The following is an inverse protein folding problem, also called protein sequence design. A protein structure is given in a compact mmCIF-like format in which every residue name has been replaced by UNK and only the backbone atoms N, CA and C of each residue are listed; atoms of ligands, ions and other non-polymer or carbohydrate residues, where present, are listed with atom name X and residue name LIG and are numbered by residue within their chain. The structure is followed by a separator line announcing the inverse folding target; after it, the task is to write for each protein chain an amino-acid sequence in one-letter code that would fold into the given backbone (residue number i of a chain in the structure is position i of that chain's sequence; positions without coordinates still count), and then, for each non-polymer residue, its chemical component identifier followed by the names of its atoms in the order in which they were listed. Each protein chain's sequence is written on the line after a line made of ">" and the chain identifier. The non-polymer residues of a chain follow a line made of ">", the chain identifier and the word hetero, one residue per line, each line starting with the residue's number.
data_IF_714536800589
#
_entry.id   IF_714536800589
#
_cell.length_a   1.000
_cell.length_b   1.000
_cell.length_c   1.000
_cell.angle_alpha   90.00
_cell.angle_beta   90.00
_cell.angle_gamma   90.00
#
_symmetry.space_group_name_H-M   'P 1'
#
loop_
_entity.id
_entity.type
_entity.pdbx_description
1 polymer ?
#
# COMPACT_ATOMS: atom_id res chain seq x y z
N UNK A 1 -21.58 14.09 1.23
CA UNK A 1 -21.91 14.08 -0.51
C UNK A 1 -20.75 14.96 -0.69
N UNK A 2 -19.81 13.96 -1.77
CA UNK A 2 -18.52 14.93 -2.06
C UNK A 2 -19.27 15.39 -3.32
N UNK A 3 -19.02 17.15 -3.70
CA UNK A 3 -19.37 17.96 -4.76
C UNK A 3 -19.04 17.33 -6.13
N UNK A 4 -19.59 17.32 -7.24
CA UNK A 4 -19.09 15.97 -8.11
C UNK A 4 -18.17 17.36 -9.21
N UNK A 5 -18.07 18.54 -8.68
CA UNK A 5 -16.71 19.29 -9.30
C UNK A 5 -15.60 18.74 -8.58
N UNK A 6 -15.72 18.77 -7.68
CA UNK A 6 -14.27 17.93 -6.43
C UNK A 6 -14.29 16.35 -7.05
N UNK A 7 -14.58 16.31 -7.59
CA UNK A 7 -14.29 14.47 -7.77
C UNK A 7 -14.07 14.26 -9.64
N UNK A 8 -14.72 15.43 -10.45
CA UNK A 8 -13.85 15.66 -11.27
C UNK A 8 -12.80 16.62 -11.66
N UNK A 9 -12.13 17.43 -10.50
CA UNK A 9 -11.16 17.54 -10.31
C UNK A 9 -9.62 16.64 -9.80
N UNK A 10 -10.21 15.69 -9.10
CA UNK A 10 -9.27 14.42 -8.70
C UNK A 10 -9.40 13.47 -9.59
N UNK A 11 -10.32 13.13 -10.38
CA UNK A 11 -9.74 12.19 -11.46
C UNK A 11 -9.04 13.04 -12.47
N UNK A 12 -9.09 14.41 -13.05
CA UNK A 12 -8.16 14.92 -13.78
C UNK A 12 -6.82 14.92 -13.44
N UNK A 13 -6.35 15.26 -12.07
CA UNK A 13 -5.02 15.23 -11.23
C UNK A 13 -4.42 13.37 -11.62
N UNK A 14 -5.00 12.85 -11.66
CA UNK A 14 -5.31 10.96 -11.38
C UNK A 14 -4.47 10.92 -13.16
N UNK A 15 -5.46 11.44 -13.90
CA UNK A 15 -5.08 10.98 -15.47
C UNK A 15 -4.31 12.47 -15.97
N UNK A 16 -4.31 13.33 -14.90
CA UNK A 16 -2.82 13.73 -15.86
C UNK A 16 -1.70 13.51 -15.39
N UNK A 17 -1.16 12.63 -14.65
CA UNK A 17 -0.05 11.81 -13.74
C UNK A 17 -0.07 10.64 -14.97
N UNK A 18 -1.21 9.86 -15.11
CA UNK A 18 -0.93 8.99 -16.21
C UNK A 18 -0.38 9.26 -17.80
N UNK A 19 -1.28 10.11 -18.22
CA UNK A 19 -0.77 11.27 -19.14
C UNK A 19 0.64 11.20 -19.26
N UNK A 20 0.99 11.70 -18.05
CA UNK A 20 2.74 12.18 -18.33
C UNK A 20 3.77 11.27 -18.16
N UNK A 21 3.38 10.18 -17.74
CA UNK A 21 4.35 8.85 -17.48
C UNK A 21 4.04 7.52 -18.52
N UNK A 22 2.96 8.20 -19.72
CA UNK A 22 2.78 7.04 -20.73
C UNK A 22 2.08 6.18 -20.25
N UNK A 23 1.17 6.25 -19.06
CA UNK A 23 0.61 5.20 -18.47
C UNK A 23 -1.03 5.15 -19.07
N UNK A 24 -1.55 4.38 -19.45
CA UNK A 24 -3.33 4.05 -20.05
C UNK A 24 -3.83 3.07 -19.08
N UNK A 25 -3.96 3.14 -17.98
CA UNK A 25 -4.46 1.85 -16.95
C UNK A 25 -5.73 3.07 -16.65
N UNK A 26 -6.97 1.48 -16.78
CA UNK A 26 -8.06 2.57 -16.72
C UNK A 26 -8.39 3.03 -14.83
N UNK A 27 -8.90 4.12 -14.69
CA UNK A 27 -9.55 4.47 -13.36
C UNK A 27 -10.86 4.20 -13.24
N UNK A 28 -10.94 3.35 -12.08
CA UNK A 28 -12.25 2.95 -11.13
C UNK A 28 -12.29 3.41 -9.96
N UNK A 29 -13.22 4.03 -10.09
CA UNK A 29 -13.94 4.51 -8.76
C UNK A 29 -14.57 3.24 -7.71
N UNK A 30 -14.21 3.41 -6.53
CA UNK A 30 -14.81 2.41 -5.33
C UNK A 30 -15.35 3.15 -3.98
N UNK A 31 -15.86 2.60 -3.08
CA UNK A 31 -16.12 3.08 -2.03
C UNK A 31 -15.61 1.65 -0.82
N UNK A 32 -14.36 1.58 -0.95
CA UNK A 32 -13.64 0.42 -0.03
C UNK A 32 -13.11 0.60 1.14
N UNK A 33 -13.03 2.40 1.87
CA UNK A 33 -11.80 2.46 2.59
C UNK A 33 -10.28 2.53 2.32
N UNK A 34 -10.42 2.61 1.36
CA UNK A 34 -8.25 2.35 0.76
C UNK A 34 -8.27 3.48 -0.04
N UNK A 35 -7.77 4.64 -0.18
CA UNK A 35 -7.77 5.99 -0.68
C UNK A 35 -7.59 5.51 -2.22
N UNK A 36 -6.45 4.91 -2.67
CA UNK A 36 -5.75 4.48 -3.67
C UNK A 36 -5.18 3.26 -3.69
N UNK A 37 -5.58 2.17 -4.73
CA UNK A 37 -4.90 0.94 -4.93
C UNK A 37 -4.52 0.32 -6.40
N UNK A 38 -3.68 -0.21 -6.79
CA UNK A 38 -3.51 -0.82 -8.12
C UNK A 38 -3.63 -1.99 -8.02
N UNK A 39 -4.74 -2.53 -8.95
CA UNK A 39 -4.94 -3.87 -9.00
C UNK A 39 -4.54 -4.70 -10.44
N UNK A 40 -3.76 -5.15 -10.19
CA UNK A 40 -2.57 -6.14 -11.24
C UNK A 40 -3.28 -7.16 -11.59
N UNK A 41 -4.36 -7.47 -11.05
CA UNK A 41 -5.03 -8.69 -11.84
C UNK A 41 -5.68 -7.91 -13.13
N UNK A 42 -6.58 -7.10 -12.88
CA UNK A 42 -7.43 -5.83 -13.44
C UNK A 42 -6.63 -5.04 -14.36
N UNK A 43 -5.39 -4.75 -14.29
CA UNK A 43 -4.23 -3.82 -14.66
C UNK A 43 -5.28 -2.62 -14.36
N UNK A 44 -5.64 -2.31 -13.19
CA UNK A 44 -6.26 -0.77 -13.10
C UNK A 44 -5.80 0.38 -11.83
N UNK A 45 -6.05 1.17 -11.85
CA UNK A 45 -6.14 2.23 -10.41
C UNK A 45 -7.50 2.30 -10.13
N UNK A 46 -7.52 1.91 -8.44
CA UNK A 46 -8.53 2.58 -7.69
C UNK A 46 -8.63 3.66 -7.18
N UNK A 47 -9.62 4.23 -7.05
CA UNK A 47 -9.79 5.25 -6.68
C UNK A 47 -11.30 5.58 -5.19
N UNK A 48 -10.82 5.77 -4.23
CA UNK A 48 -11.89 6.30 -3.05
C UNK A 48 -11.94 7.52 -2.70
N UNK A 49 -12.97 8.36 -3.71
CA UNK A 49 -12.98 10.07 -3.95
C UNK A 49 -12.67 10.69 -2.03
N UNK A 50 -13.72 10.16 -1.73
CA UNK A 50 -13.53 10.63 -0.01
C UNK A 50 -12.51 10.20 0.44
N UNK A 51 -11.96 8.99 0.37
CA UNK A 51 -11.09 8.80 1.47
C UNK A 51 -9.75 9.43 1.14
N UNK A 52 -9.43 9.41 -0.16
CA UNK A 52 -8.04 10.04 -0.55
C UNK A 52 -8.04 11.15 0.07
N UNK A 53 -8.91 11.99 0.18
CA UNK A 53 -8.72 13.24 0.83
C UNK A 53 -8.93 13.50 2.66
N UNK A 54 -9.42 12.37 2.96
CA UNK A 54 -9.25 12.37 4.33
C UNK A 54 -7.76 11.83 4.54
N UNK A 55 -7.44 10.81 4.08
CA UNK A 55 -5.80 10.47 4.43
C UNK A 55 -4.99 11.48 3.76
N UNK A 56 -5.11 12.04 3.14
CA UNK A 56 -4.09 13.60 3.07
C UNK A 56 -4.34 14.38 4.69
N UNK A 57 -5.53 14.01 5.54
CA UNK A 57 -5.20 15.03 6.74
C UNK A 57 -4.60 14.16 7.92
N UNK A 58 -4.54 13.06 7.56
CA UNK A 58 -3.90 12.03 8.51
C UNK A 58 -2.34 12.43 8.70
N UNK A 59 -1.75 12.99 7.41
CA UNK A 59 -0.93 13.67 7.45
C UNK A 59 -0.25 14.43 8.79
N UNK A 60 0.64 14.84 9.38
CA UNK A 60 0.92 15.40 10.48
C UNK A 60 1.28 16.78 9.90
N UNK A 61 1.73 17.32 8.49
CA UNK A 61 2.05 18.64 8.21
C UNK A 61 1.13 18.59 7.30
N UNK A 62 0.35 19.90 6.83
CA UNK A 62 -0.56 20.10 5.43
C UNK A 62 0.48 19.89 4.13
N UNK A 63 -0.23 19.14 3.57
CA UNK A 63 -0.10 18.61 2.04
C UNK A 63 -1.24 19.35 0.94
N UNK A 64 -0.84 19.97 -0.36
CA UNK A 64 -1.96 20.02 -1.18
C UNK A 64 -2.73 18.85 -1.55
N UNK A 65 -4.05 19.25 -1.47
CA UNK A 65 -5.20 17.81 -2.08
C UNK A 65 -4.19 17.25 -3.07
N UNK A 66 -4.22 18.29 -4.21
CA UNK A 66 -3.36 18.03 -5.63
C UNK A 66 -2.39 17.24 -5.37
N UNK A 67 -0.89 17.58 -4.49
CA UNK A 67 -0.13 17.47 -4.85
C UNK A 67 0.32 15.71 -3.89
N UNK A 68 -0.73 15.44 -2.69
CA UNK A 68 -0.96 14.15 -2.32
C UNK A 68 -1.53 12.95 -3.44
N UNK A 69 -2.28 13.53 -4.37
CA UNK A 69 -3.13 12.75 -5.14
C UNK A 69 -1.82 12.30 -5.90
N UNK A 70 -1.43 13.17 -7.09
CA UNK A 70 -0.11 13.26 -7.30
C UNK A 70 1.31 11.91 -7.26
N UNK A 71 1.49 12.16 -5.89
CA UNK A 71 2.49 11.42 -5.45
C UNK A 71 1.87 10.08 -5.61
N UNK A 72 0.48 9.67 -4.58
CA UNK A 72 0.19 8.33 -4.63
C UNK A 72 -0.20 7.98 -6.21
N UNK A 73 -1.10 8.70 -6.94
CA UNK A 73 -0.90 8.13 -7.93
C UNK A 73 0.43 7.90 -8.81
N UNK A 74 1.72 8.56 -8.78
CA UNK A 74 3.07 7.77 -8.95
C UNK A 74 3.30 6.38 -8.43
N UNK A 75 2.75 6.26 -7.32
CA UNK A 75 2.85 5.18 -6.20
C UNK A 75 2.52 4.03 -6.82
N UNK A 76 1.18 4.14 -7.38
CA UNK A 76 0.71 3.09 -8.44
C UNK A 76 0.81 2.58 -9.20
N UNK A 77 1.08 3.13 -10.08
CA UNK A 77 1.89 3.44 -11.30
C UNK A 77 3.43 2.58 -10.79
N UNK A 78 4.15 2.51 -9.84
CA UNK A 78 5.31 2.43 -9.52
C UNK A 78 5.25 0.77 -8.68
N UNK A 79 3.89 0.35 -9.09
CA UNK A 79 3.04 -1.12 -8.86
C UNK A 79 2.79 -1.71 -10.01
N UNK A 80 2.19 -0.89 -10.86
CA UNK A 80 2.05 -0.97 -12.39
C UNK A 80 3.44 -1.63 -13.19
N UNK A 81 4.64 -1.14 -12.88
CA UNK A 81 5.71 -1.09 -13.56
C UNK A 81 6.10 -2.60 -12.79
N UNK A 82 6.12 -3.01 -11.72
CA UNK A 82 6.48 -4.25 -11.24
C UNK A 82 5.26 -5.62 -11.48
N UNK A 83 4.09 -5.48 -12.53
CA UNK A 83 3.23 -6.22 -12.30
C UNK A 83 3.44 -7.80 -12.28
N UNK A 84 4.39 -7.63 -13.03
CA UNK A 84 4.71 -9.66 -12.95
C UNK A 84 5.07 -9.96 -11.72
N UNK A 85 5.76 -9.26 -11.44
CA UNK A 85 6.18 -9.80 -9.72
C UNK A 85 5.22 -10.01 -8.69
N UNK A 86 4.17 -9.29 -8.83
CA UNK A 86 2.46 -9.24 -7.78
C UNK A 86 2.04 -10.50 -8.84
N UNK A 87 2.29 -10.90 -9.93
CA UNK A 87 1.67 -11.98 -10.50
C UNK A 87 1.87 -13.27 -9.96
N UNK A 88 3.10 -13.02 -9.81
CA UNK A 88 4.40 -14.38 -9.52
C UNK A 88 3.81 -14.63 -8.41
N UNK A 89 4.03 -13.84 -7.21
CA UNK A 89 3.59 -13.65 -6.39
C UNK A 89 1.62 -14.65 -5.45
N UNK A 90 1.21 -15.02 -6.78
CA UNK A 90 0.07 -14.85 -6.79
C UNK A 90 -0.51 -16.43 -6.03
N UNK A 91 0.54 -17.38 -6.47
CA UNK A 91 -0.20 -18.72 -5.44
C UNK A 91 0.49 -18.63 -4.64
N UNK A 92 1.46 -18.27 -4.26
CA UNK A 92 1.74 -18.03 -2.40
C UNK A 92 0.41 -16.78 -1.57
N UNK A 93 0.21 -16.36 -2.37
CA UNK A 93 -0.80 -15.17 -1.67
C UNK A 93 -2.08 -15.86 -1.24
N UNK A 94 -2.68 -16.49 -2.40
CA UNK A 94 -3.53 -17.31 -2.24
C UNK A 94 -4.09 -18.78 -0.91
N UNK A 95 -2.61 -19.29 -1.20
CA UNK A 95 -2.13 -20.36 0.29
C UNK A 95 -2.28 -19.37 1.12
N UNK A 96 -1.75 -18.63 1.56
CA UNK A 96 -1.86 -17.82 2.93
C UNK A 96 -3.03 -17.39 3.13
N UNK A 97 -3.97 -16.78 2.38
CA UNK A 97 -5.19 -16.37 2.06
C UNK A 97 -6.24 -17.72 2.72
N UNK A 98 -5.75 -18.41 1.75
CA UNK A 98 -6.46 -19.67 2.56
C UNK A 98 -6.35 -20.22 3.63
N UNK A 99 -4.98 -20.58 3.96
CA UNK A 99 -4.50 -20.57 5.55
C UNK A 99 -5.20 -20.02 6.19
N UNK A 100 -5.23 -18.28 6.01
CA UNK A 100 -6.02 -17.70 7.02
C UNK A 100 -6.91 -17.86 7.37
N UNK A 101 -7.65 -18.61 6.29
CA UNK A 101 -9.32 -18.38 6.41
C UNK A 101 -9.66 -19.77 7.07
N UNK A 102 -9.06 -20.76 7.12
CA UNK A 102 -9.05 -22.10 7.87
C UNK A 102 -9.07 -22.73 9.30
N UNK A 103 -8.37 -21.06 9.65
CA UNK A 103 -8.32 -21.05 11.31
C UNK A 103 -8.78 -19.96 11.96
N UNK A 104 -9.23 -20.20 13.18
CA UNK A 104 -9.60 -18.15 14.11
C UNK A 104 -9.02 -17.72 14.05
N UNK A 105 -9.12 -16.36 14.23
CA UNK A 105 -8.65 -15.20 13.64
C UNK A 105 -7.70 -14.93 15.17
N UNK A 106 -7.92 -15.44 16.34
CA UNK A 106 -7.11 -15.59 17.71
C UNK A 106 -6.17 -16.31 17.43
N UNK A 107 -6.03 -17.39 16.59
CA UNK A 107 -5.31 -18.25 16.40
C UNK A 107 -3.75 -16.87 15.65
N UNK A 108 -4.23 -16.33 14.58
CA UNK A 108 -3.24 -16.01 14.10
C UNK A 108 -2.05 -15.03 14.83
N UNK A 109 -2.47 -14.98 16.16
CA UNK A 109 -1.38 -14.14 17.14
C UNK A 109 -0.85 -14.64 18.24
N UNK A 110 -1.69 -16.12 18.31
CA UNK A 110 -0.96 -16.94 19.44
C UNK A 110 -0.32 -18.44 19.08
N UNK A 111 -0.58 -18.76 17.81
CA UNK A 111 0.48 -19.73 17.21
C UNK A 111 1.43 -19.11 15.92
N UNK A 112 2.60 -19.76 16.62
CA UNK A 112 4.08 -18.91 16.68
C UNK A 112 4.28 -19.48 14.90
N UNK A 113 4.02 -21.04 14.71
CA UNK A 113 3.89 -21.56 13.32
C UNK A 113 2.81 -20.32 11.90
N UNK A 114 1.82 -20.11 12.90
CA UNK A 114 0.76 -19.29 11.82
C UNK A 114 1.41 -17.71 11.49
N UNK A 115 1.67 -17.21 12.69
CA UNK A 115 2.04 -15.85 12.95
C UNK A 115 3.63 -15.27 12.62
N UNK A 116 4.56 -17.03 11.97
CA UNK A 116 5.60 -16.66 10.98
C UNK A 116 4.96 -16.21 9.86
N UNK A 117 4.07 -17.34 9.23
CA UNK A 117 3.68 -17.12 8.05
C UNK A 117 3.07 -15.64 7.67
N UNK A 118 2.25 -15.36 8.44
CA UNK A 118 1.70 -13.64 8.49
C UNK A 118 2.96 -12.48 8.67
N UNK A 119 4.12 -13.00 9.50
CA UNK A 119 5.37 -12.38 8.87
C UNK A 119 6.07 -12.17 7.99
N UNK A 120 5.94 -13.39 7.03
CA UNK A 120 6.68 -13.56 6.06
C UNK A 120 6.04 -12.67 5.04
N UNK A 121 4.53 -12.94 4.97
CA UNK A 121 3.52 -11.90 4.38
C UNK A 121 3.32 -10.83 3.69
N UNK A 122 3.56 -10.40 5.48
CA UNK A 122 3.90 -8.86 6.17
C UNK A 122 5.07 -7.86 4.84
N UNK A 123 6.49 -9.22 5.51
CA UNK A 123 7.55 -8.83 4.77
C UNK A 123 7.47 -8.65 3.70
N UNK A 124 7.15 -9.45 2.29
CA UNK A 124 6.65 -9.65 1.02
C UNK A 124 6.09 -8.28 0.81
N UNK A 125 4.45 -7.95 1.07
CA UNK A 125 4.00 -6.79 1.08
C UNK A 125 5.04 -5.78 1.51
N UNK A 126 6.04 -5.53 2.07
CA UNK A 126 6.74 -4.17 2.55
C UNK A 126 7.69 -4.24 1.31
N UNK A 127 8.44 -5.13 0.64
CA UNK A 127 9.23 -5.32 -0.33
C UNK A 127 8.90 -4.66 -1.75
N UNK A 128 7.51 -5.11 -2.18
CA UNK A 128 6.43 -4.65 -3.05
C UNK A 128 6.12 -2.94 -3.08
N UNK A 129 6.04 -2.75 -1.37
CA UNK A 129 5.99 -0.97 -1.45
C UNK A 129 7.03 -0.32 -1.62
N UNK A 130 8.29 -1.04 -0.84
CA UNK A 130 9.56 0.03 -1.32
C UNK A 130 9.63 -0.43 -3.01
N UNK A 131 9.56 -1.07 -3.36
CA UNK A 131 10.02 -1.29 -5.07
C UNK A 131 8.99 0.00 -5.63
N UNK A 132 7.92 -0.53 -5.27
CA UNK A 132 6.38 1.13 -5.94
C UNK A 132 6.87 2.28 -5.62
N UNK A 133 7.76 2.47 -4.42
CA UNK A 133 8.16 3.73 -3.95
C UNK A 133 9.26 4.13 -4.89
N UNK A 134 9.97 3.31 -4.92
CA UNK A 134 11.38 3.29 -5.82
C UNK A 134 11.14 3.59 -7.18
N UNK A 135 10.44 2.91 -7.77
CA UNK A 135 9.57 3.61 -9.30
C UNK A 135 8.73 4.63 -9.06
N UNK A 136 7.89 5.54 -8.30
CA UNK A 136 7.59 6.70 -7.55
C UNK A 136 8.29 7.40 -7.97
N UNK A 137 9.52 7.45 -7.34
CA UNK A 137 10.78 8.15 -6.73
C UNK A 137 11.42 8.46 -7.87
N UNK A 138 11.97 7.87 -8.97
CA UNK A 138 12.23 7.82 -10.31
C UNK A 138 10.91 8.56 -11.32
N UNK A 139 10.29 8.59 -11.07
CA UNK A 139 9.06 9.54 -11.72
C UNK A 139 8.97 10.21 -11.54
N UNK A 140 9.17 10.91 -10.06
CA UNK A 140 9.33 12.13 -9.64
C UNK A 140 10.15 12.86 -9.98
N UNK A 141 11.26 12.35 -10.03
CA UNK A 141 12.41 13.06 -10.08
C UNK A 141 13.00 13.31 -11.80
N UNK A 142 11.66 12.46 -12.23
CA UNK A 142 12.09 12.62 -13.97
C UNK A 142 10.92 14.16 -14.41
N UNK A 143 9.56 14.22 -13.30
CA UNK A 143 9.03 15.00 -13.91
C UNK A 143 8.76 16.12 -12.75
N UNK A 144 9.21 16.00 -11.86
CA UNK A 144 9.55 17.10 -10.81
C UNK A 144 7.74 17.53 -9.95
N UNK A 145 6.75 16.17 -9.64
CA UNK A 145 5.96 16.04 -9.10
C UNK A 145 5.77 17.27 -8.14
N UNK A 146 6.32 16.37 -7.38
CA UNK A 146 6.68 17.29 -5.45
C UNK A 146 8.02 17.23 -5.34
N UNK A 147 8.46 18.00 -4.90
CA UNK A 147 9.88 18.51 -4.15
C UNK A 147 9.97 17.66 -3.09
N UNK A 148 11.75 16.99 -2.82
CA UNK A 148 11.88 15.83 -2.49
C UNK A 148 11.58 15.51 -0.76
N UNK A 149 11.32 16.51 -0.06
CA UNK A 149 11.19 16.24 1.21
C UNK A 149 9.43 16.30 1.05
N UNK A 150 8.46 16.57 0.40
CA UNK A 150 6.99 16.56 0.27
C UNK A 150 6.49 15.37 0.05
N UNK A 151 7.87 14.78 -1.35
CA UNK A 151 7.32 13.39 -1.67
C UNK A 151 7.58 12.05 -0.24
N UNK A 152 9.15 12.56 0.27
CA UNK A 152 9.88 11.64 1.18
C UNK A 152 8.96 11.60 2.37
N UNK A 153 7.93 13.06 2.62
CA UNK A 153 6.96 13.14 3.80
C UNK A 153 6.09 11.96 3.77
N UNK A 154 4.86 11.88 2.56
CA UNK A 154 4.18 11.32 1.81
C UNK A 154 4.58 9.37 1.78
N UNK A 155 6.04 9.25 1.25
CA UNK A 155 6.20 7.81 1.36
C UNK A 155 6.42 7.21 2.86
N UNK A 156 7.23 7.85 3.53
CA UNK A 156 7.04 7.32 4.86
C UNK A 156 5.76 7.36 5.74
N UNK A 157 4.46 8.28 5.44
CA UNK A 157 3.55 8.31 6.47
C UNK A 157 2.77 7.06 5.83
N UNK A 158 2.63 6.54 4.57
CA UNK A 158 2.03 5.63 3.58
C UNK A 158 2.85 4.30 4.22
N UNK A 159 4.48 4.31 4.50
CA UNK A 159 5.06 2.87 4.84
C UNK A 159 5.15 2.68 6.22
N UNK A 160 4.70 3.87 7.14
CA UNK A 160 4.27 3.70 8.35
C UNK A 160 2.88 2.38 8.15
N UNK A 161 1.99 2.69 7.83
CA UNK A 161 1.00 1.44 7.56
C UNK A 161 1.34 0.11 7.46
N UNK A 162 2.53 -0.27 6.87
CA UNK A 162 3.04 -1.03 6.68
C UNK A 162 4.13 -2.07 7.59
N UNK A 163 5.20 -1.27 7.89
CA UNK A 163 6.21 -1.31 9.01
C UNK A 163 5.72 -1.53 10.15
N UNK A 164 4.71 -0.58 10.66
CA UNK A 164 4.16 -0.61 12.41
C UNK A 164 3.66 -2.10 12.41
N UNK A 165 2.43 -2.65 11.62
CA UNK A 165 1.59 -3.76 12.43
C UNK A 165 2.67 -4.65 12.01
N UNK A 166 3.91 -4.66 11.30
CA UNK A 166 4.65 -5.87 10.58
C UNK A 166 5.63 -5.85 12.01
N UNK A 167 6.41 -4.73 12.28
CA UNK A 167 7.41 -4.37 13.47
C UNK A 167 6.64 -5.22 14.91
N UNK A 168 5.37 -4.55 15.15
CA UNK A 168 4.59 -5.19 16.54
C UNK A 168 3.84 -6.45 16.05
N UNK A 169 4.10 -7.45 14.86
CA UNK A 169 3.93 -8.82 15.15
C UNK A 169 5.36 -9.49 15.22
N UNK A 170 5.99 -8.91 14.60
CA UNK A 170 7.33 -9.35 15.38
C UNK A 170 7.97 -9.33 16.98
N UNK A 171 7.72 -8.38 17.50
CA UNK A 171 7.82 -8.44 18.77
C UNK A 171 6.48 -9.33 19.60
N UNK A 172 5.77 -9.62 19.08
CA UNK A 172 4.94 -10.70 19.53
C UNK A 172 5.15 -11.95 19.32
N UNK A 173 5.63 -12.44 17.73
CA UNK A 173 6.25 -14.22 17.68
C UNK A 173 8.03 -13.99 18.59
N UNK A 174 8.30 -12.97 18.77
CA UNK A 174 9.75 -12.95 19.29
C UNK A 174 8.92 -13.83 20.89
N UNK A 175 8.31 -12.70 21.86
CA UNK A 175 7.91 -12.93 23.04
C UNK A 175 7.58 -15.19 22.73
N UNK A 176 6.36 -15.11 22.21
CA UNK A 176 5.65 -16.74 22.04
C UNK A 176 6.99 -17.77 21.77
N UNK A 177 8.35 -17.52 20.88
CA UNK A 177 8.94 -18.36 21.14
C UNK A 177 10.14 -18.12 22.25
N UNK A 178 10.09 -17.07 22.70
CA UNK A 178 10.93 -17.16 23.83
C UNK A 178 10.02 -18.04 25.10
N UNK A 179 8.77 -18.15 25.42
CA UNK A 179 8.24 -18.43 26.36
C UNK A 179 7.72 -20.10 26.01
N UNK A 180 8.16 -20.58 24.69
CA UNK A 180 7.85 -21.64 24.26
C UNK A 180 9.33 -22.43 24.68
N UNK A 181 10.53 -21.79 24.73
CA UNK A 181 11.36 -22.22 24.86
C UNK A 181 12.08 -22.66 26.36
N UNK A 182 11.55 -21.44 27.40
CA UNK A 182 11.15 -21.40 28.88
C UNK A 182 10.54 -22.49 29.32
N UNK A 183 9.55 -22.95 28.72
CA UNK A 183 8.25 -24.30 29.29
C UNK A 183 9.33 -25.33 28.72
N UNK A 184 10.16 -25.67 27.80
CA UNK A 184 10.71 -27.02 27.54
C UNK A 184 12.06 -26.73 28.00
N UNK A 185 13.00 -26.33 28.88
CA UNK A 185 14.13 -26.26 29.98
C UNK A 185 13.74 -26.66 31.23
#
# INVERSE_FOLDING_TARGET
>A
MTDGRNRNKIKGWIYSIMDLTDNKLELAEHSKGINMSYNFIHDRIGVDIARIQEARKELASPVSVKTYIEVMTLHELGHAADREALLESMPWTIEVYNLKKSVPEDSHYSDPELLKIILDEQLMNIEFEKTAWRHAETMNNLHQIADEKTFDFIREHSMASYEEPYKQNLRLYERLIADVVEMTA
#
